data_IF_031718763007
#
_entry.id   IF_031718763007
#
_cell.length_a   1.000
_cell.length_b   1.000
_cell.length_c   1.000
_cell.angle_alpha   90.00
_cell.angle_beta   90.00
_cell.angle_gamma   90.00
#
_symmetry.space_group_name_H-M   'P 1'
#
loop_
_entity.id
_entity.type
_entity.pdbx_description
1 polymer ?
#
# COMPACT_ATOMS: atom_id res chain seq x y z
N UNK A 1 3.83 -9.32 -9.18
CA UNK A 1 3.39 -7.83 -8.96
C UNK A 1 4.24 -6.85 -9.67
N UNK A 2 6.01 -6.82 -9.03
CA UNK A 2 6.79 -6.03 -9.60
C UNK A 2 6.93 -6.04 -11.26
N UNK A 3 7.02 -7.24 -11.49
CA UNK A 3 7.27 -7.26 -13.53
C UNK A 3 6.21 -7.13 -14.07
N UNK A 4 4.72 -7.07 -13.46
CA UNK A 4 3.62 -6.59 -14.01
C UNK A 4 3.79 -5.20 -13.88
N UNK A 5 3.93 -4.44 -13.00
CA UNK A 5 3.42 -3.46 -12.87
C UNK A 5 5.12 -2.37 -14.19
N UNK A 6 6.28 -3.05 -13.95
CA UNK A 6 7.90 -2.69 -14.76
C UNK A 6 6.94 -3.03 -16.43
N UNK A 7 6.11 -4.07 -16.81
CA UNK A 7 6.12 -4.18 -17.86
C UNK A 7 4.02 -3.06 -18.44
N UNK A 8 3.56 -2.50 -17.28
CA UNK A 8 2.49 -1.89 -17.25
C UNK A 8 1.34 -2.33 -17.60
N UNK A 9 1.42 -3.31 -16.89
CA UNK A 9 0.26 -4.48 -17.04
C UNK A 9 -0.51 -4.54 -15.71
N UNK A 10 -0.01 -4.34 -14.70
CA UNK A 10 -0.48 -4.35 -13.45
C UNK A 10 -1.61 -3.19 -13.22
N UNK A 11 -2.91 -3.41 -13.27
CA UNK A 11 -4.26 -2.20 -12.80
C UNK A 11 -4.19 -1.65 -11.77
N UNK A 12 -3.72 -2.25 -11.14
CA UNK A 12 -3.33 -1.74 -9.64
C UNK A 12 -2.04 -0.89 -9.32
N UNK A 13 -1.63 -0.68 -10.38
CA UNK A 13 -0.50 0.45 -10.79
C UNK A 13 -0.57 1.62 -10.22
N UNK A 14 0.00 1.87 -9.25
CA UNK A 14 -0.38 3.74 -8.61
C UNK A 14 0.43 4.43 -9.48
N UNK A 15 1.72 4.25 -9.38
CA UNK A 15 3.14 5.02 -9.81
C UNK A 15 4.58 4.39 -9.11
N UNK A 16 5.31 4.41 -10.45
CA UNK A 16 6.84 4.19 -9.81
C UNK A 16 7.58 5.15 -8.64
N UNK A 17 8.07 4.57 -7.69
CA UNK A 17 8.90 5.50 -6.80
C UNK A 17 9.91 5.85 -7.06
N UNK A 18 11.13 6.07 -6.03
CA UNK A 18 12.16 6.31 -6.33
C UNK A 18 12.96 4.84 -5.66
N UNK A 19 12.63 3.95 -4.75
CA UNK A 19 12.54 2.04 -4.16
C UNK A 19 12.20 1.59 -5.09
N UNK A 20 11.35 1.96 -5.70
CA UNK A 20 10.07 0.62 -6.14
C UNK A 20 8.72 1.03 -6.63
N UNK A 21 7.71 0.69 -6.42
CA UNK A 21 6.14 0.53 -7.02
C UNK A 21 5.04 0.75 -5.81
N UNK A 22 4.51 1.46 -5.54
CA UNK A 22 3.11 2.14 -5.23
C UNK A 22 1.92 1.17 -6.08
N UNK A 23 1.05 0.54 -5.00
CA UNK A 23 -0.02 -0.22 -5.73
C UNK A 23 -1.22 -0.03 -4.92
N UNK A 24 -1.86 -0.29 -5.40
CA UNK A 24 -3.53 -0.67 -4.46
C UNK A 24 -3.26 -2.38 -4.46
N UNK A 25 -4.00 -2.67 -2.81
CA UNK A 25 -3.93 -4.38 -2.25
C UNK A 25 -5.30 -4.49 -2.96
N UNK A 26 -4.80 -5.77 -3.37
CA UNK A 26 -5.41 -6.95 -4.53
C UNK A 26 -7.11 -7.04 -3.75
N UNK A 27 -7.07 -6.80 -2.63
CA UNK A 27 -8.28 -6.65 -1.86
C UNK A 27 -8.06 -5.54 -0.84
N UNK A 28 -9.36 -4.92 -1.16
CA UNK A 28 -9.30 -3.68 -0.60
C UNK A 28 -10.07 -3.38 0.98
N UNK A 29 -9.90 -3.95 1.83
CA UNK A 29 -10.32 -4.33 2.97
C UNK A 29 -10.55 -3.33 4.00
N UNK A 30 -9.56 -1.97 3.86
CA UNK A 30 -10.04 -0.96 4.23
C UNK A 30 -9.61 0.02 2.60
N UNK A 31 -10.78 0.94 2.48
CA UNK A 31 -10.45 2.19 1.04
C UNK A 31 -9.46 2.71 0.85
N UNK A 32 -8.92 2.37 -0.17
CA UNK A 32 -7.38 2.75 -0.29
C UNK A 32 -6.09 2.40 0.20
N UNK A 33 -6.32 1.00 0.92
CA UNK A 33 -5.44 0.29 1.13
C UNK A 33 -4.51 -0.40 -0.13
N UNK A 34 -2.97 0.22 0.48
CA UNK A 34 -1.74 0.23 -0.83
C UNK A 34 -0.93 -0.67 -0.13
N UNK A 35 -0.21 -0.70 -1.10
CA UNK A 35 1.34 -1.57 -0.44
C UNK A 35 2.71 -0.91 -1.30
N UNK A 36 3.78 -1.11 -0.84
CA UNK A 36 4.79 -0.26 -1.19
C UNK A 36 5.55 -2.07 -1.79
N UNK A 37 6.35 -1.84 -2.89
CA UNK A 37 6.98 -2.65 -3.30
C UNK A 37 8.17 -2.73 -4.09
N UNK A 38 9.53 -2.74 -3.28
CA UNK A 38 10.72 -2.21 -3.58
C UNK A 38 11.12 -3.07 -4.84
N UNK A 39 12.24 -2.38 -5.95
CA UNK A 39 12.40 -3.62 -7.18
C UNK A 39 13.83 -2.43 -7.36
N UNK A 40 14.98 -2.96 -7.20
CA UNK A 40 14.79 -4.79 -7.30
C UNK A 40 14.10 -5.37 -5.91
N UNK A 41 13.24 -6.59 -6.32
CA UNK A 41 12.45 -7.49 -5.33
C UNK A 41 13.54 -8.01 -4.10
N UNK A 42 14.01 -7.84 -2.67
CA UNK A 42 14.23 -8.35 -1.94
C UNK A 42 13.09 -9.29 -0.94
N UNK A 43 14.38 -9.98 -0.31
CA UNK A 43 13.42 -10.56 1.11
C UNK A 43 12.85 -9.97 2.03
N UNK A 44 13.54 -9.06 2.57
CA UNK A 44 12.99 -8.29 3.75
C UNK A 44 14.10 -7.03 4.07
N UNK A 45 13.70 -5.78 5.06
CA UNK A 45 14.05 -4.75 4.78
C UNK A 45 15.17 -4.58 5.26
N UNK A 46 16.24 -5.60 5.90
CA UNK A 46 17.41 -5.93 6.22
C UNK A 46 18.44 -6.06 5.86
N UNK A 47 18.17 -6.75 4.27
CA UNK A 47 19.05 -6.77 3.30
C UNK A 47 18.87 -5.45 2.19
N UNK A 48 18.41 -4.53 2.72
CA UNK A 48 18.34 -3.63 1.64
C UNK A 48 20.02 -2.65 2.37
N UNK A 49 20.79 -2.04 1.86
CA UNK A 49 22.00 -1.04 2.62
C UNK A 49 21.20 -0.52 3.10
N UNK A 50 21.66 0.69 4.09
CA UNK A 50 21.35 1.67 5.00
C UNK A 50 20.48 2.82 4.10
N UNK A 51 20.96 3.22 3.28
CA UNK A 51 20.95 3.96 1.89
C UNK A 51 19.58 3.73 1.41
N UNK A 52 19.64 2.54 1.31
CA UNK A 52 18.39 2.07 0.38
C UNK A 52 17.41 1.72 1.13
N UNK A 53 17.70 1.38 2.24
CA UNK A 53 16.66 1.55 3.56
C UNK A 53 15.55 2.95 4.01
N UNK A 54 16.51 4.04 3.95
CA UNK A 54 16.46 5.32 4.15
C UNK A 54 15.08 5.54 2.74
N UNK A 55 16.09 4.99 1.99
CA UNK A 55 14.93 5.77 0.97
C UNK A 55 13.50 5.19 0.75
N UNK A 56 13.68 3.82 0.85
CA UNK A 56 12.51 3.16 1.15
C UNK A 56 11.39 3.52 2.21
N UNK A 57 11.95 4.13 3.30
CA UNK A 57 10.68 4.20 4.45
C UNK A 57 10.51 5.92 4.23
N UNK A 58 11.56 6.70 3.39
CA UNK A 58 11.03 7.75 3.07
C UNK A 58 9.32 7.74 1.93
N UNK A 59 9.85 6.62 0.79
CA UNK A 59 9.02 6.55 0.03
C UNK A 59 7.65 6.02 0.56
N UNK A 60 7.83 5.29 1.68
CA UNK A 60 6.26 4.41 2.29
C UNK A 60 5.95 5.55 2.92
N UNK A 61 6.38 6.37 3.60
CA UNK A 61 5.76 7.65 4.22
C UNK A 61 5.30 8.35 3.38
N UNK A 62 5.65 9.02 2.19
CA UNK A 62 5.28 10.15 1.24
C UNK A 62 3.94 9.22 0.72
N UNK A 63 3.94 7.70 0.48
CA UNK A 63 2.59 7.15 -0.34
C UNK A 63 1.86 6.93 1.23
N UNK A 64 2.04 7.48 2.22
CA UNK A 64 0.87 6.69 3.58
C UNK A 64 0.53 8.38 3.42
N UNK A 65 1.24 9.50 3.30
CA UNK A 65 0.69 10.66 3.17
C UNK A 65 -0.33 10.67 1.95
N UNK A 66 0.20 10.22 0.40
CA UNK A 66 -0.52 10.77 -0.85
C UNK A 66 -1.64 9.69 -0.29
N UNK A 67 -1.76 8.72 0.28
CA UNK A 67 -3.35 7.70 0.89
C UNK A 67 -4.45 8.99 1.69
N UNK A 68 -3.42 9.15 2.41
CA UNK A 68 -4.12 10.00 3.50
C UNK A 68 -5.04 11.24 3.34
N UNK A 69 -4.64 12.06 2.21
CA UNK A 69 -4.81 12.91 1.68
C UNK A 69 -6.24 13.00 0.31
N UNK A 70 -5.78 11.70 -0.34
CA UNK A 70 -6.58 11.05 -1.17
C UNK A 70 -8.25 10.65 -0.37
N UNK A 71 -8.13 9.86 0.98
CA UNK A 71 -9.36 8.85 1.50
C UNK A 71 -9.69 10.00 2.31
N UNK A 72 -8.86 10.89 2.72
CA UNK A 72 -9.53 11.43 3.99
C UNK A 72 -9.29 10.77 5.27
N UNK A 73 -8.66 10.06 5.31
CA UNK A 73 -7.92 9.25 6.73
C UNK A 73 -7.57 10.08 7.90
N UNK A 74 -7.86 9.43 9.00
CA UNK A 74 -7.72 10.12 10.54
C UNK A 74 -5.85 9.87 10.44
N UNK A 75 -5.52 8.60 9.79
CA UNK A 75 -4.38 8.35 10.44
C UNK A 75 -3.93 6.94 8.96
N UNK A 76 -2.52 6.67 8.83
CA UNK A 76 -2.16 5.55 8.36
C UNK A 76 -1.26 4.50 9.40
N UNK A 77 -2.05 3.50 9.18
CA UNK A 77 -1.22 2.18 9.70
C UNK A 77 0.06 1.49 8.79
N UNK A 78 1.22 1.36 9.22
CA UNK A 78 2.16 0.46 8.35
C UNK A 78 2.89 -0.41 8.89
N UNK A 79 2.42 -1.71 8.32
CA UNK A 79 2.67 -2.72 8.66
C UNK A 79 4.36 -3.47 7.50
N UNK A 80 4.75 -4.20 8.15
CA UNK A 80 5.87 -5.27 7.09
C UNK A 80 5.99 -6.44 7.94
N UNK A 81 5.66 -7.25 7.00
CA UNK A 81 5.35 -8.66 8.07
C UNK A 81 6.55 -10.07 7.17
N UNK A 82 6.23 -10.28 5.89
CA UNK A 82 6.71 -11.47 5.26
C UNK A 82 6.47 -12.87 5.76
N UNK A 83 5.97 -13.28 6.53
CA UNK A 83 5.93 -14.88 7.12
C UNK A 83 5.17 -15.72 5.72
N UNK A 84 4.32 -15.06 4.80
CA UNK A 84 4.22 -16.06 4.30
C UNK A 84 3.96 -15.61 2.91
N UNK A 85 4.40 -14.33 2.55
CA UNK A 85 5.34 -14.24 1.05
C UNK A 85 6.73 -13.62 1.54
N UNK A 86 7.44 -14.38 1.29
CA UNK A 86 8.94 -13.91 1.29
C UNK A 86 9.67 -12.79 0.63
N UNK A 87 8.97 -12.10 -0.27
CA UNK A 87 9.22 -10.48 -0.61
C UNK A 87 8.64 -9.55 -0.27
N UNK A 88 9.62 -9.12 0.18
CA UNK A 88 9.50 -7.59 0.98
C UNK A 88 8.74 -6.94 0.36
N UNK A 89 7.18 -6.54 1.18
CA UNK A 89 6.48 -5.33 0.45
C UNK A 89 5.98 -4.61 1.93
N UNK A 90 5.43 -3.53 2.12
CA UNK A 90 5.30 -2.76 3.39
C UNK A 90 3.54 -2.20 2.76
N UNK A 91 2.83 -2.83 3.97
CA UNK A 91 1.08 -2.40 3.95
C UNK A 91 1.20 -0.53 4.05
N UNK A 92 0.20 -0.01 3.88
CA UNK A 92 -0.52 1.16 4.16
C UNK A 92 -2.16 1.08 3.80
N UNK A 93 -2.16 1.04 5.32
CA UNK A 93 -3.69 1.23 5.74
C UNK A 93 -4.33 2.44 6.23
N UNK A 94 -4.91 3.22 5.12
CA UNK A 94 -6.05 4.07 5.50
C UNK A 94 -6.87 4.09 7.12
N UNK A 95 -6.78 4.77 7.89
CA UNK A 95 -7.77 4.72 9.16
C UNK A 95 -8.78 6.03 9.21
N UNK A 96 -10.10 5.28 9.46
CA UNK A 96 -11.47 5.75 9.70
C UNK A 96 -12.02 5.97 10.84
N UNK A 97 -12.98 7.68 10.80
CA UNK A 97 -13.85 7.62 11.78
C UNK A 97 -14.55 6.79 11.79
N UNK A 98 -15.10 6.39 10.92
CA UNK A 98 -16.35 5.25 10.14
C UNK A 98 -16.24 3.92 10.48
N UNK A 99 -15.33 3.64 10.93
CA UNK A 99 -15.20 2.33 11.41
C UNK A 99 -15.70 1.79 12.11
N UNK A 100 -16.05 0.48 12.16
CA UNK A 100 -16.66 -0.15 13.42
C UNK A 100 -16.13 0.05 14.35
N UNK A 101 -16.35 -0.03 15.77
CA UNK A 101 -16.25 0.73 16.45
C UNK A 101 -15.11 -0.54 17.67
N UNK A 102 -15.57 -1.81 17.23
CA UNK A 102 -14.87 -2.75 17.48
C UNK A 102 -13.50 -2.83 16.44
N UNK A 103 -13.26 -2.38 15.87
CA UNK A 103 -12.21 -2.34 14.63
C UNK A 103 -11.16 -1.26 14.62
N UNK A 104 -12.00 -0.13 15.45
CA UNK A 104 -10.49 1.34 15.75
C UNK A 104 -9.46 1.53 16.16
N UNK A 105 -9.92 0.14 17.36
CA UNK A 105 -8.39 0.04 17.99
C UNK A 105 -7.53 -1.20 18.17
N UNK A 106 -7.86 -2.01 17.21
CA UNK A 106 -7.49 -3.11 16.30
C UNK A 106 -6.62 -2.75 15.14
N UNK A 107 -6.03 -3.77 14.94
CA UNK A 107 -4.83 -3.59 13.59
C UNK A 107 -5.80 -4.41 12.72
N UNK A 108 -5.53 -3.70 11.24
CA UNK A 108 -5.96 -3.98 10.40
C UNK A 108 -6.46 -5.35 9.44
N UNK A 109 -5.72 -6.85 10.47
CA UNK A 109 -5.66 -8.05 10.43
C UNK A 109 -6.89 -8.46 11.08
N UNK A 110 -7.82 -7.43 11.99
CA UNK A 110 -9.07 -8.32 12.57
C UNK A 110 -10.25 -8.20 11.94
N UNK A 111 -9.91 -7.27 10.61
CA UNK A 111 -11.05 -7.12 9.68
C UNK A 111 -11.16 -8.79 8.59
N UNK A 112 -12.63 -8.90 8.41
CA UNK A 112 -12.80 -10.39 7.66
C UNK A 112 -12.03 -9.78 5.95
N UNK A 113 -10.99 -10.41 5.44
CA UNK A 113 -10.46 -10.11 4.14
C UNK A 113 -11.30 -11.02 3.15
N UNK A 114 -12.11 -11.68 3.47
CA UNK A 114 -12.50 -12.83 2.59
C UNK A 114 -14.41 -11.85 2.24
N UNK A 115 -13.96 -10.82 3.06
CA UNK A 115 -15.12 -10.07 2.24
C UNK A 115 -14.89 -8.78 1.46
N UNK A 116 -13.77 -8.58 1.78
CA UNK A 116 -12.96 -7.29 1.93
C UNK A 116 -12.98 -7.41 -0.48
N UNK A 117 -14.09 -6.43 -1.01
CA UNK A 117 -13.98 -6.23 -2.22
C UNK A 117 -12.83 -7.01 -3.07
N UNK A 118 -12.40 -7.17 -4.31
CA UNK A 118 -11.12 -7.61 -5.03
C UNK A 118 -10.95 -5.94 -5.71
N UNK A 119 -9.36 -6.09 -6.03
CA UNK A 119 -9.57 -4.58 -6.66
C UNK A 119 -10.02 -4.14 -7.85
N UNK A 120 -10.54 -3.35 -8.00
CA UNK A 120 -11.66 -3.63 -9.61
C UNK A 120 -11.10 -1.91 -10.31
N UNK A 121 -10.59 -1.84 -10.89
CA UNK A 121 -10.55 -0.96 -11.58
C UNK A 121 -11.49 0.22 -12.19
N UNK A 122 -12.61 -0.27 -12.44
CA UNK A 122 -14.10 0.49 -12.32
C UNK A 122 -14.69 1.31 -11.21
N UNK A 123 -14.35 0.68 -10.01
CA UNK A 123 -14.45 1.07 -8.70
C UNK A 123 -13.72 1.83 -8.33
N UNK A 124 -12.74 1.42 -8.37
CA UNK A 124 -11.00 2.01 -7.61
C UNK A 124 -10.49 2.84 -8.26
N UNK A 125 -10.84 2.77 -9.24
CA UNK A 125 -9.63 3.48 -10.55
C UNK A 125 -9.36 4.86 -10.29
N UNK A 126 -10.77 5.18 -9.89
CA UNK A 126 -10.43 6.68 -9.56
C UNK A 126 -10.43 7.25 -7.95
N UNK A 127 -10.16 6.52 -7.32
CA UNK A 127 -9.17 6.66 -6.08
C UNK A 127 -7.31 6.46 -6.16
N UNK A 128 -7.14 5.67 -7.37
CA UNK A 128 -6.04 4.83 -7.53
C UNK A 128 -5.54 6.37 -8.19
N UNK A 129 -5.84 6.97 -8.83
CA UNK A 129 -5.98 7.77 -9.80
C UNK A 129 -5.73 9.25 -8.76
N UNK A 130 -6.12 9.06 -7.95
CA UNK A 130 -6.08 10.19 -6.80
C UNK A 130 -4.99 9.90 -5.75
N UNK A 131 -4.38 8.88 -5.66
CA UNK A 131 -3.73 8.75 -4.95
C UNK A 131 -2.12 9.15 -5.49
N UNK A 132 -2.36 8.29 -6.82
CA UNK A 132 -1.51 8.85 -7.83
C UNK A 132 -0.83 10.81 -8.34
N UNK A 133 -2.13 11.27 -7.55
CA UNK A 133 -1.79 13.10 -8.10
C UNK A 133 -1.14 13.35 -6.88
N UNK A 134 -1.40 12.64 -5.64
CA UNK A 134 -0.72 13.71 -3.91
C UNK A 134 0.27 12.63 -4.22
N UNK A 135 1.02 11.51 -4.80
CA UNK A 135 2.30 11.15 -4.73
C UNK A 135 3.34 11.74 -5.87
N UNK A 136 3.16 12.17 -6.96
CA UNK A 136 3.54 12.71 -8.16
C UNK A 136 3.42 14.39 -8.12
#
# INVERSE_FOLDING_TARGET
MVEACRAGTEPACIARTGCGWAVMGQRQVLRGYCLLLPDPVVPHLNVLSPAQRSAFMTDLGTLGEAVREATGALRINYAIFGNLDPALHAHVHPRFADEPEAMRTGHPWLYDWTQAPEFNPAEHGALRDRIRRHLL
#
